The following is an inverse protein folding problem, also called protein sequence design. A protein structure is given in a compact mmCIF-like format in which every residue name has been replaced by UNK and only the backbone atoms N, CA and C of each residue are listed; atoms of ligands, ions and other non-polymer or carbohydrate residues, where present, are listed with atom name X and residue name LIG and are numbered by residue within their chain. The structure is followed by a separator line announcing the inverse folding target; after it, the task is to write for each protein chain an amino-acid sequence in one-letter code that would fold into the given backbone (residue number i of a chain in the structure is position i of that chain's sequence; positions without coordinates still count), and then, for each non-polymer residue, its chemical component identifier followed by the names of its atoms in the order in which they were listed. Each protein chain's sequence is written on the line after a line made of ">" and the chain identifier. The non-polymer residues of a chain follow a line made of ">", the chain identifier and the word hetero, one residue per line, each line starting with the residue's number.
data_IF_178509903792
#
_entry.id   IF_178509903792
#
_cell.length_a   1.000
_cell.length_b   1.000
_cell.length_c   1.000
_cell.angle_alpha   90.00
_cell.angle_beta   90.00
_cell.angle_gamma   90.00
#
_symmetry.space_group_name_H-M   'P 1'
#
loop_
_entity.id
_entity.type
_entity.pdbx_description
1 polymer ?
#
# COMPACT_ATOMS: atom_id res chain seq x y z
N UNK A 1 -3.58 -37.26 23.69
CA UNK A 1 -3.84 -36.79 22.19
C UNK A 1 -2.34 -35.52 22.44
N UNK A 2 -1.31 -35.55 22.06
CA UNK A 2 -0.40 -34.58 22.30
C UNK A 2 -0.69 -33.72 21.12
N UNK A 3 -1.20 -32.08 21.46
CA UNK A 3 -1.30 -30.63 20.88
C UNK A 3 -0.05 -30.09 20.63
N UNK A 4 0.68 -30.95 19.69
CA UNK A 4 1.80 -29.94 19.39
C UNK A 4 2.04 -29.53 17.77
N UNK A 5 1.02 -28.93 17.73
CA UNK A 5 1.08 -27.69 16.67
C UNK A 5 2.49 -26.73 16.77
N UNK A 6 3.08 -27.61 16.13
CA UNK A 6 4.78 -26.76 16.10
C UNK A 6 3.61 -25.71 15.02
N UNK A 7 3.57 -24.44 15.57
CA UNK A 7 3.84 -23.14 14.82
C UNK A 7 4.55 -22.97 13.21
N UNK A 8 4.30 -23.55 12.26
CA UNK A 8 4.95 -23.48 10.88
C UNK A 8 4.39 -22.30 10.60
N UNK A 9 5.00 -21.22 11.31
CA UNK A 9 4.53 -19.72 10.58
C UNK A 9 5.57 -19.56 9.45
N UNK A 10 5.18 -19.71 7.99
CA UNK A 10 6.56 -19.18 7.25
C UNK A 10 6.96 -17.82 7.41
N UNK A 11 8.23 -17.30 7.35
CA UNK A 11 8.50 -15.96 7.23
C UNK A 11 8.20 -15.10 5.89
N UNK A 12 6.95 -14.75 6.04
CA UNK A 12 6.16 -14.00 4.78
C UNK A 12 7.15 -12.61 4.27
N UNK A 13 7.13 -12.79 2.74
CA UNK A 13 7.58 -11.16 2.11
C UNK A 13 6.92 -10.25 2.74
N UNK A 14 7.63 -8.76 2.44
CA UNK A 14 6.39 -7.70 2.53
C UNK A 14 5.09 -8.10 1.71
N UNK A 15 3.99 -7.44 2.23
CA UNK A 15 2.74 -7.60 1.93
C UNK A 15 1.67 -8.95 2.15
N UNK A 16 2.05 -9.94 2.35
CA UNK A 16 1.73 -10.92 3.01
C UNK A 16 1.62 -11.69 4.33
N UNK A 17 0.46 -12.51 4.33
CA UNK A 17 0.64 -12.92 5.59
C UNK A 17 -0.31 -14.36 5.51
N UNK A 18 -0.92 -15.06 6.53
CA UNK A 18 -1.09 -16.68 6.90
C UNK A 18 0.13 -17.72 6.98
N UNK A 19 -0.29 -18.81 7.26
CA UNK A 19 0.47 -19.66 7.80
C UNK A 19 1.40 -20.18 6.73
N UNK A 20 0.99 -20.02 5.36
CA UNK A 20 2.02 -20.58 4.02
C UNK A 20 2.07 -18.91 3.42
N UNK A 21 2.11 -17.67 3.87
CA UNK A 21 2.04 -16.41 3.03
C UNK A 21 1.47 -16.58 1.86
N UNK A 22 -0.04 -17.38 2.06
CA UNK A 22 -1.68 -17.10 0.99
C UNK A 22 -2.38 -16.34 0.93
N UNK A 23 -2.16 -15.25 2.11
CA UNK A 23 -3.14 -14.22 1.81
C UNK A 23 -2.25 -13.07 1.70
N UNK A 24 -2.86 -12.18 0.93
CA UNK A 24 -2.22 -10.66 1.02
C UNK A 24 -2.69 -9.78 1.75
N UNK A 25 -2.12 -9.01 1.78
CA UNK A 25 -2.18 -8.15 3.04
C UNK A 25 -3.25 -6.78 2.40
N UNK A 26 -4.21 -6.50 2.83
CA UNK A 26 -4.87 -5.00 2.11
C UNK A 26 -4.17 -3.89 2.65
N UNK A 27 -2.96 -3.33 2.32
CA UNK A 27 -2.50 -2.10 2.20
C UNK A 27 -3.50 -0.46 2.46
N UNK A 28 -4.57 -0.80 1.87
CA UNK A 28 -5.29 0.05 1.81
C UNK A 28 -6.36 0.52 3.15
N UNK A 29 -6.71 -0.60 3.47
CA UNK A 29 -7.49 -1.17 5.05
C UNK A 29 -6.69 -0.88 6.01
N UNK A 30 -5.57 -0.95 6.10
CA UNK A 30 -5.14 -0.73 7.24
C UNK A 30 -4.71 1.23 7.84
N UNK A 31 -4.39 1.33 7.26
CA UNK A 31 -3.64 2.91 7.28
C UNK A 31 -4.26 4.17 6.26
N UNK A 32 -4.82 3.59 4.71
CA UNK A 32 -4.87 4.25 3.75
C UNK A 32 -3.65 4.92 3.19
N UNK A 33 -2.93 4.52 2.55
CA UNK A 33 -1.45 5.01 2.13
C UNK A 33 -1.43 6.09 1.02
N UNK A 34 -2.43 6.74 0.68
CA UNK A 34 -2.54 7.82 -0.46
C UNK A 34 -3.00 9.01 0.74
N UNK A 35 -1.90 9.88 -0.22
CA UNK A 35 -2.13 11.53 0.46
C UNK A 35 -3.16 12.68 -0.91
N UNK A 36 -3.70 13.65 -0.44
CA UNK A 36 -3.99 15.13 -1.64
C UNK A 36 -5.02 14.38 -1.83
N UNK A 37 -6.04 13.46 -1.24
CA UNK A 37 -6.97 12.94 -1.95
C UNK A 37 -6.77 11.58 -3.11
N UNK A 38 -5.74 11.24 -3.02
CA UNK A 38 -5.58 9.85 -3.86
C UNK A 38 -6.56 8.69 -3.35
N UNK A 39 -6.67 8.01 -4.19
CA UNK A 39 -7.82 6.51 -4.17
C UNK A 39 -7.03 5.38 -4.15
N UNK A 40 -6.75 4.58 -3.11
CA UNK A 40 -6.22 3.76 -2.70
C UNK A 40 -6.93 2.50 -3.34
N UNK A 41 -5.99 1.87 -4.08
CA UNK A 41 -6.29 0.74 -4.81
C UNK A 41 -5.11 -0.54 -4.21
N UNK A 42 -5.77 -1.90 -3.84
CA UNK A 42 -5.22 -2.92 -3.08
C UNK A 42 -4.23 -4.00 -4.41
N UNK A 43 -3.25 -3.89 -4.19
CA UNK A 43 -2.62 -5.43 -5.54
C UNK A 43 -2.07 -5.82 -4.72
N UNK A 44 -1.55 -7.53 -5.81
CA UNK A 44 -0.95 -8.63 -5.09
C UNK A 44 0.26 -8.03 -4.25
N UNK A 45 0.32 -8.05 -2.77
CA UNK A 45 1.65 -7.49 -2.31
C UNK A 45 2.19 -6.26 -1.82
N UNK A 46 1.53 -5.52 -2.50
CA UNK A 46 1.24 -4.12 -2.04
C UNK A 46 0.21 -3.48 -2.92
N UNK A 47 0.31 -1.90 -2.56
CA UNK A 47 -1.08 -0.81 -3.26
C UNK A 47 -0.59 -0.09 -4.47
N UNK A 48 -1.07 0.31 -5.03
CA UNK A 48 -1.07 1.49 -5.87
C UNK A 48 -2.05 2.80 -5.07
N UNK A 49 -1.54 4.19 -5.35
CA UNK A 49 -2.33 5.05 -5.12
C UNK A 49 -2.42 6.08 -6.68
N UNK A 50 -3.73 6.15 -6.89
CA UNK A 50 -4.58 6.60 -8.16
C UNK A 50 -4.61 8.15 -7.35
N UNK A 51 -3.65 9.27 -7.82
CA UNK A 51 -3.54 10.26 -7.80
C UNK A 51 -4.25 11.49 -8.41
N UNK A 52 -5.20 12.45 -7.37
CA UNK A 52 -5.70 13.50 -8.01
C UNK A 52 -4.65 14.60 -8.50
N UNK A 53 -5.25 14.99 -10.00
CA UNK A 53 -4.81 16.16 -10.44
C UNK A 53 -4.05 17.39 -10.30
N UNK A 54 -2.80 17.48 -10.49
CA UNK A 54 -1.35 18.26 -10.15
C UNK A 54 -1.39 17.11 -8.62
N UNK A 55 -1.27 16.14 -8.54
CA UNK A 55 -0.65 15.37 -7.73
C UNK A 55 0.04 14.18 -8.32
N UNK A 56 1.03 13.49 -7.32
CA UNK A 56 2.26 12.81 -7.60
C UNK A 56 3.12 11.89 -6.89
N UNK A 57 3.87 11.01 -7.19
CA UNK A 57 4.66 10.21 -6.01
C UNK A 57 3.44 9.09 -6.31
N UNK A 58 4.27 7.87 -5.37
CA UNK A 58 3.88 6.54 -4.63
C UNK A 58 2.62 6.93 -3.62
N UNK A 59 2.69 7.55 -2.89
CA UNK A 59 1.66 8.17 -1.93
C UNK A 59 1.00 9.36 -2.75
N UNK A 60 0.93 10.04 -3.69
CA UNK A 60 0.25 11.08 -3.97
C UNK A 60 0.67 12.25 -3.33
N UNK A 61 2.45 12.12 -2.60
CA UNK A 61 2.90 13.49 -2.15
C UNK A 61 4.03 14.52 -2.18
N UNK A 62 3.82 14.35 -3.61
CA UNK A 62 4.41 15.41 -4.57
C UNK A 62 2.96 15.82 -5.01
N UNK A 63 3.57 17.69 -4.67
CA UNK A 63 2.29 18.28 -5.15
C UNK A 63 3.23 19.29 -6.90
N UNK A 64 2.37 19.21 -7.69
CA UNK A 64 2.69 19.89 -9.00
C UNK A 64 1.58 20.68 -8.81
N UNK A 65 2.37 21.97 -8.08
CA UNK A 65 1.88 23.07 -7.98
C UNK A 65 1.64 24.15 -9.62
N UNK A 66 0.83 23.98 -10.19
CA UNK A 66 0.99 24.58 -11.87
C UNK A 66 1.08 25.95 -11.77
N UNK A 67 0.94 26.68 -10.02
CA UNK A 67 1.39 27.87 -9.71
C UNK A 67 3.22 27.54 -9.79
N UNK A 68 3.96 27.17 -10.87
CA UNK A 68 5.37 27.45 -10.87
C UNK A 68 5.22 29.33 -10.64
N UNK A 69 6.01 30.27 -10.12
CA UNK A 69 5.98 31.42 -9.88
C UNK A 69 6.18 31.46 -11.57
N UNK A 70 6.22 31.92 -12.47
CA UNK A 70 6.36 32.34 -13.83
C UNK A 70 6.78 31.49 -14.84
N UNK A 71 6.02 31.26 -15.51
CA UNK A 71 6.46 31.73 -17.23
C UNK A 71 5.20 33.07 -17.64
N UNK A 72 5.25 34.02 -17.43
CA UNK A 72 4.16 34.88 -17.89
C UNK A 72 5.29 36.41 -17.91
#
# INVERSE_FOLDING_TARGET
>A
QNNYQMLYKCNCPVGYTGSRCELDINECSQNNPCRNGGTCRNTQGSYICLCANGFDGKQCEINHDDCEPNPC
#
